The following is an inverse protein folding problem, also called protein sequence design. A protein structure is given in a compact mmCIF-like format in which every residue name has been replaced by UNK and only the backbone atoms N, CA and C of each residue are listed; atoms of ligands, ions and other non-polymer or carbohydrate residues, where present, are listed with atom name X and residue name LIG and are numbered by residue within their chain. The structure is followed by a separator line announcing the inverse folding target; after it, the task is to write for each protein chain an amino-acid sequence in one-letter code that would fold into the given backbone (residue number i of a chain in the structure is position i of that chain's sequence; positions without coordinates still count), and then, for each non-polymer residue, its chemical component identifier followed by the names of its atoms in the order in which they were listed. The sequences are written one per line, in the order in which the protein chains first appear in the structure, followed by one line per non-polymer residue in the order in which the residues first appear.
data_IF_369717520696
#
_entry.id   IF_369717520696
#
_cell.length_a   1.000
_cell.length_b   1.000
_cell.length_c   1.000
_cell.angle_alpha   90.00
_cell.angle_beta   90.00
_cell.angle_gamma   90.00
#
_symmetry.space_group_name_H-M   'P 1'
#
loop_
_entity.id
_entity.type
_entity.pdbx_description
1 polymer ?
#
# COMPACT_ATOMS: atom_id res chain seq x y z
N UNK A 1 -11.31 -7.95 -51.45
CA UNK A 1 -10.70 -7.64 -49.92
C UNK A 1 -9.37 -8.57 -49.30
N UNK A 2 -8.16 -8.01 -49.74
CA UNK A 2 -7.06 -8.55 -49.74
C UNK A 2 -7.01 -7.85 -47.84
N UNK A 3 -7.46 -8.67 -47.03
CA UNK A 3 -7.34 -8.16 -45.86
C UNK A 3 -5.71 -8.83 -45.40
N UNK A 4 -4.63 -7.88 -45.24
CA UNK A 4 -3.24 -8.39 -44.82
C UNK A 4 -3.11 -9.43 -43.92
N UNK A 5 -3.24 -10.49 -43.97
CA UNK A 5 -3.71 -11.52 -42.81
C UNK A 5 -2.83 -11.05 -41.38
N UNK A 6 -1.52 -10.94 -41.38
CA UNK A 6 -0.52 -10.59 -40.52
C UNK A 6 -1.15 -9.65 -39.45
N UNK A 7 -1.02 -8.03 -39.98
CA UNK A 7 -1.36 -6.96 -39.05
C UNK A 7 -2.61 -7.11 -38.51
N UNK A 8 -3.55 -7.72 -39.00
CA UNK A 8 -4.92 -7.82 -38.60
C UNK A 8 -4.85 -8.65 -37.36
N UNK A 9 -4.39 -9.96 -37.38
CA UNK A 9 -4.01 -10.82 -36.41
C UNK A 9 -3.10 -10.10 -35.28
N UNK A 10 -1.71 -9.12 -35.51
CA UNK A 10 -1.37 -8.66 -34.58
C UNK A 10 -1.91 -7.49 -34.08
N UNK A 11 -2.94 -7.06 -34.19
CA UNK A 11 -3.84 -6.04 -33.40
C UNK A 11 -4.23 -6.87 -32.93
N UNK A 12 -5.09 -7.81 -33.10
CA UNK A 12 -6.02 -8.94 -32.28
C UNK A 12 -5.34 -9.80 -31.34
N UNK A 13 -4.29 -9.72 -31.39
CA UNK A 13 -2.63 -10.53 -30.13
C UNK A 13 -2.84 -8.92 -29.16
N UNK A 14 -2.18 -7.60 -29.88
CA UNK A 14 -2.02 -6.91 -28.74
C UNK A 14 -3.27 -6.23 -28.01
N UNK A 15 -4.50 -6.50 -28.41
CA UNK A 15 -6.19 -6.28 -28.03
C UNK A 15 -5.54 -7.42 -26.96
N UNK A 16 -5.67 -8.62 -27.26
CA UNK A 16 -5.96 -9.70 -26.58
C UNK A 16 -5.05 -9.41 -24.96
N UNK A 17 -4.05 -8.66 -25.34
CA UNK A 17 -2.56 -8.95 -24.32
C UNK A 17 -3.25 -8.21 -23.56
N UNK A 18 -3.62 -6.50 -24.07
CA UNK A 18 -3.98 -5.81 -23.34
C UNK A 18 -5.06 -5.55 -22.71
N UNK A 19 -6.55 -5.82 -23.05
CA UNK A 19 -7.54 -6.09 -22.48
C UNK A 19 -7.39 -7.67 -20.86
N UNK A 20 -6.37 -8.32 -21.18
CA UNK A 20 -6.05 -9.58 -20.28
C UNK A 20 -4.88 -8.86 -19.31
N UNK A 21 -4.31 -7.56 -19.51
CA UNK A 21 -3.31 -7.23 -18.23
C UNK A 21 -4.34 -5.80 -17.95
N UNK A 22 -5.73 -5.02 -17.98
CA UNK A 22 -6.58 -4.51 -17.76
C UNK A 22 -7.50 -5.14 -16.65
N UNK A 23 -7.66 -6.58 -16.82
CA UNK A 23 -8.10 -7.21 -15.85
C UNK A 23 -7.40 -7.95 -14.88
N UNK A 24 -6.14 -8.31 -15.32
CA UNK A 24 -4.82 -8.34 -13.98
C UNK A 24 -5.06 -7.19 -13.00
N UNK A 25 -5.03 -5.97 -13.37
CA UNK A 25 -4.79 -4.74 -12.60
C UNK A 25 -6.26 -4.59 -12.08
N UNK A 26 -7.38 -5.22 -13.02
CA UNK A 26 -8.56 -4.93 -11.71
C UNK A 26 -8.81 -5.61 -10.53
N UNK A 27 -8.11 -7.09 -10.68
CA UNK A 27 -8.10 -8.16 -10.11
C UNK A 27 -7.62 -7.78 -9.12
N UNK A 28 -6.01 -7.17 -8.97
CA UNK A 28 -5.12 -6.60 -7.71
C UNK A 28 -5.63 -5.42 -7.40
N UNK A 29 -6.55 -4.85 -8.17
CA UNK A 29 -6.98 -3.76 -7.21
C UNK A 29 -8.61 -4.13 -5.92
N UNK A 30 -9.51 -5.22 -6.80
CA UNK A 30 -10.07 -6.30 -5.80
C UNK A 30 -9.26 -6.89 -4.25
N UNK A 31 -8.55 -7.72 -4.53
CA UNK A 31 -7.87 -8.01 -3.47
C UNK A 31 -7.31 -7.24 -2.63
N UNK A 32 -6.92 -5.71 -2.67
CA UNK A 32 -6.60 -4.65 -1.85
C UNK A 32 -7.50 -4.28 -1.25
N UNK A 33 -8.73 -4.05 -1.87
CA UNK A 33 -9.78 -3.35 -1.30
C UNK A 33 -10.29 -4.88 -0.45
N UNK A 34 -10.81 -5.81 -0.94
CA UNK A 34 -11.24 -6.60 0.07
C UNK A 34 -10.17 -6.49 1.31
N UNK A 35 -8.76 -6.46 1.13
CA UNK A 35 -8.06 -6.43 2.80
C UNK A 35 -8.17 -5.47 3.37
N UNK A 36 -8.40 -4.22 2.65
CA UNK A 36 -8.54 -3.02 3.23
C UNK A 36 -10.41 -2.98 4.34
N UNK A 37 -10.92 -3.74 3.51
CA UNK A 37 -12.22 -3.33 4.11
C UNK A 37 -12.37 -4.46 5.20
N UNK A 38 -11.30 -5.92 5.01
CA UNK A 38 -11.26 -6.55 6.29
C UNK A 38 -10.35 -5.45 7.45
N UNK A 39 -9.13 -5.46 7.64
CA UNK A 39 -8.84 -4.17 8.17
C UNK A 39 -9.64 -3.46 9.06
N UNK A 40 -10.29 -2.87 8.10
CA UNK A 40 -11.35 -1.49 8.44
C UNK A 40 -12.67 -2.76 9.48
N UNK A 41 -12.48 -3.49 9.08
CA UNK A 41 -13.40 -4.49 9.80
C UNK A 41 -13.06 -4.66 11.42
N UNK A 42 -11.87 -5.36 11.50
CA UNK A 42 -11.56 -5.34 13.08
C UNK A 42 -11.48 -4.18 13.76
N UNK A 43 -10.73 -3.20 13.11
CA UNK A 43 -10.70 -1.85 13.19
C UNK A 43 -11.91 -1.12 13.85
N UNK A 44 -12.85 -1.88 13.49
CA UNK A 44 -14.36 -1.38 14.18
C UNK A 44 -14.79 -2.19 15.17
N UNK A 45 -14.42 -3.27 15.44
CA UNK A 45 -14.21 -3.91 16.44
C UNK A 45 -14.27 -4.19 17.75
N UNK A 46 -15.30 -4.68 18.45
CA UNK A 46 -15.14 -4.63 20.16
C UNK A 46 -13.56 -4.98 20.78
N UNK A 47 -13.18 -3.77 21.39
CA UNK A 47 -11.42 -3.85 21.90
C UNK A 47 -11.56 -5.76 22.39
N UNK A 48 -10.41 -6.11 22.51
CA UNK A 48 -10.63 -7.47 23.04
C UNK A 48 -9.15 -7.12 24.42
N UNK A 49 -9.49 -7.91 25.22
CA UNK A 49 -8.60 -7.52 26.90
C UNK A 49 -7.17 -7.89 26.07
N UNK A 50 -6.43 -6.99 26.38
CA UNK A 50 -4.74 -7.96 26.80
C UNK A 50 -4.33 -7.57 28.23
N UNK A 51 -3.81 -8.71 28.54
CA UNK A 51 -3.34 -8.98 30.30
C UNK A 51 -2.46 -9.89 30.02
N UNK A 52 -1.46 -10.56 31.09
CA UNK A 52 -0.50 -11.33 31.25
C UNK A 52 -0.32 -12.31 30.70
N UNK A 53 -1.38 -12.91 30.07
CA UNK A 53 -1.50 -14.41 29.09
C UNK A 53 -1.13 -14.07 27.70
N UNK A 54 -0.44 -14.48 27.24
CA UNK A 54 0.38 -14.27 25.60
C UNK A 54 -0.89 -14.32 24.42
N UNK A 55 -1.23 -13.63 23.82
CA UNK A 55 -1.54 -13.88 22.54
C UNK A 55 -0.90 -13.46 21.54
N UNK A 56 -1.48 -14.67 20.61
CA UNK A 56 -0.57 -14.89 19.28
C UNK A 56 -1.07 -13.72 18.35
N UNK A 57 -0.07 -13.08 17.75
CA UNK A 57 -0.30 -12.16 16.78
C UNK A 57 -1.26 -12.17 15.72
N UNK A 58 -1.40 -13.56 15.27
CA UNK A 58 -2.58 -13.99 14.12
C UNK A 58 -3.56 -13.52 14.53
N UNK A 59 -3.72 -13.73 15.57
CA UNK A 59 -5.55 -13.70 16.63
C UNK A 59 -5.68 -12.58 16.65
N UNK A 60 -4.82 -11.39 16.74
CA UNK A 60 -4.69 -10.06 17.17
C UNK A 60 -4.70 -9.12 16.54
N UNK A 61 -4.28 -9.40 15.11
CA UNK A 61 -2.89 -8.46 14.51
C UNK A 61 -4.51 -7.43 13.58
N UNK A 62 -4.66 -6.18 13.44
CA UNK A 62 -5.79 -5.23 13.02
C UNK A 62 -7.12 -5.06 13.53
N UNK A 63 -6.65 -5.97 15.43
CA UNK A 63 -8.05 -6.20 16.08
C UNK A 63 -7.66 -4.97 16.67
N UNK A 64 -8.72 -4.08 17.42
CA UNK A 64 -8.98 -3.08 18.71
C UNK A 64 -8.77 -4.10 19.65
N UNK A 65 -7.55 -3.14 20.67
CA UNK A 65 -7.27 -4.04 22.10
C UNK A 65 -7.40 -3.33 23.14
N UNK A 66 -7.58 -3.73 24.34
CA UNK A 66 -7.08 -2.75 25.57
C UNK A 66 -6.52 -3.41 26.14
N UNK A 67 -5.19 -2.43 26.58
CA UNK A 67 -4.48 -2.89 28.05
C UNK A 67 -4.44 -2.45 29.30
N UNK A 68 -4.26 -2.54 30.08
CA UNK A 68 -4.16 -1.74 31.53
C UNK A 68 -3.26 -2.07 31.99
N UNK A 69 -2.03 -1.34 32.33
CA UNK A 69 -0.99 -0.89 32.71
C UNK A 69 0.02 0.46 33.44
N UNK A 70 1.40 0.13 33.79
CA UNK A 70 1.44 1.16 34.11
C UNK A 70 3.01 1.23 33.11
N UNK A 71 3.54 2.82 32.45
CA UNK A 71 4.36 2.77 31.53
C UNK A 71 5.48 2.38 32.06
N UNK A 72 6.39 2.62 31.06
CA UNK A 72 7.85 2.49 31.74
C UNK A 72 8.76 3.75 31.18
N UNK A 73 8.82 4.47 31.62
CA UNK A 73 9.61 5.88 31.40
C UNK A 73 10.83 5.43 30.80
N UNK A 74 11.88 4.70 31.85
CA UNK A 74 13.37 4.50 31.84
C UNK A 74 13.64 3.43 30.11
N UNK A 75 12.85 2.98 29.74
CA UNK A 75 12.45 1.95 28.70
C UNK A 75 11.92 2.45 26.97
N UNK A 76 11.85 4.03 27.36
CA UNK A 76 11.15 4.22 25.86
C UNK A 76 12.24 4.43 24.82
N UNK A 77 11.83 4.19 23.71
CA UNK A 77 12.23 4.18 22.25
C UNK A 77 11.49 5.05 21.29
N UNK A 78 12.48 6.07 20.46
CA UNK A 78 12.43 6.85 19.61
C UNK A 78 12.37 6.60 18.09
N UNK A 79 11.35 6.42 17.73
CA UNK A 79 11.27 5.81 16.29
C UNK A 79 11.46 7.18 15.11
N UNK A 80 13.04 7.26 14.98
CA UNK A 80 13.24 8.38 13.90
C UNK A 80 12.66 8.27 12.15
N UNK A 81 12.87 9.47 11.81
CA UNK A 81 12.57 9.17 10.26
C UNK A 81 10.99 8.87 10.10
N UNK A 82 9.72 9.75 10.50
CA UNK A 82 8.62 9.54 10.85
C UNK A 82 8.11 10.62 10.62
N UNK A 83 7.75 11.06 9.19
CA UNK A 83 7.26 12.53 8.67
C UNK A 83 5.68 12.33 9.39
N UNK A 84 5.30 13.95 9.40
CA UNK A 84 3.59 14.06 9.98
C UNK A 84 3.51 15.73 9.36
N UNK A 85 2.58 15.91 8.28
CA UNK A 85 2.51 17.24 7.66
C UNK A 85 3.72 17.93 7.71
N UNK A 86 4.63 17.12 6.50
CA UNK A 86 6.10 17.63 5.76
C UNK A 86 6.85 18.04 7.24
N UNK A 87 6.82 17.36 8.69
CA UNK A 87 7.84 17.79 9.42
C UNK A 87 8.16 16.26 10.05
N UNK A 88 9.54 16.26 9.88
CA UNK A 88 10.72 14.99 10.32
C UNK A 88 9.81 14.97 11.90
N UNK A 89 10.11 13.29 12.86
CA UNK A 89 9.54 13.31 14.02
C UNK A 89 10.08 12.08 13.90
N UNK A 90 9.63 11.65 15.48
CA UNK A 90 9.63 10.68 16.23
C UNK A 90 8.31 9.94 16.41
N UNK A 91 8.29 8.36 16.37
CA UNK A 91 6.98 7.79 17.37
C UNK A 91 7.94 7.68 18.71
N UNK A 92 6.85 8.06 19.39
CA UNK A 92 7.40 7.44 20.63
C UNK A 92 7.11 5.39 21.51
N UNK A 93 7.74 5.24 21.36
CA UNK A 93 7.17 3.87 21.54
C UNK A 93 7.79 3.41 22.96
N UNK A 94 7.02 2.86 23.94
CA UNK A 94 7.20 2.69 25.12
C UNK A 94 6.80 1.44 25.82
N UNK A 95 7.49 0.41 26.86
CA UNK A 95 7.01 -0.74 27.58
C UNK A 95 5.52 -0.49 28.16
N UNK A 96 4.98 -0.72 28.20
CA UNK A 96 3.35 -0.87 29.72
C UNK A 96 3.48 -2.32 30.10
N UNK A 97 3.66 -1.92 31.41
CA UNK A 97 4.18 -2.98 32.41
C UNK A 97 1.86 -3.62 32.69
N UNK A 98 1.57 -4.72 32.24
CA UNK A 98 0.42 -5.41 31.95
C UNK A 98 -0.29 -5.54 33.58
N UNK A 99 -1.51 -5.24 33.93
CA UNK A 99 -1.84 -5.65 35.13
C UNK A 99 -2.37 -7.34 35.19
N UNK A 100 -1.52 -7.74 36.06
CA UNK A 100 -1.44 -9.49 35.90
C UNK A 100 -0.04 -10.33 35.65
N UNK A 101 0.49 -9.13 34.95
CA UNK A 101 2.03 -9.41 34.71
C UNK A 101 2.12 -9.42 33.31
N UNK A 102 3.49 -9.23 32.91
CA UNK A 102 3.78 -9.41 31.01
C UNK A 102 4.10 -8.10 30.87
N UNK A 103 4.49 -7.48 29.38
CA UNK A 103 4.73 -6.45 28.90
C UNK A 103 4.04 -6.13 27.18
N UNK A 104 3.75 -5.10 27.17
CA UNK A 104 3.49 -4.81 26.02
C UNK A 104 4.18 -3.85 25.66
N UNK A 105 4.58 -3.41 23.88
CA UNK A 105 4.98 -2.33 23.65
C UNK A 105 3.62 -1.26 22.93
N UNK A 106 3.85 -0.37 23.77
CA UNK A 106 2.56 0.86 22.97
C UNK A 106 3.55 2.02 22.09
N UNK A 107 3.33 2.15 20.62
CA UNK A 107 3.44 3.02 20.44
C UNK A 107 2.46 4.28 20.28
N UNK A 108 2.86 5.70 21.20
CA UNK A 108 2.01 6.15 22.04
C UNK A 108 1.71 7.13 20.80
N UNK A 109 2.44 7.65 20.03
CA UNK A 109 1.88 9.00 19.30
C UNK A 109 3.19 9.55 18.58
N UNK A 110 3.08 10.40 17.50
CA UNK A 110 4.25 11.31 17.18
C UNK A 110 4.36 12.69 18.06
N UNK A 111 5.57 12.90 17.64
CA UNK A 111 6.38 14.15 18.28
C UNK A 111 7.44 14.47 17.23
N UNK A 112 7.32 16.35 17.30
CA UNK A 112 8.31 17.28 15.93
C UNK A 112 9.53 16.69 16.43
N UNK A 113 10.52 16.96 15.39
CA UNK A 113 11.76 16.38 15.85
C UNK A 113 12.27 17.65 15.70
N UNK A 114 13.51 17.75 16.50
CA UNK A 114 14.46 19.69 16.64
C UNK A 114 14.85 19.27 15.96
N UNK A 115 14.86 20.40 14.60
CA UNK A 115 15.49 20.42 13.54
C UNK A 115 17.49 20.68 14.13
N UNK A 116 17.28 22.14 14.88
CA UNK A 116 18.63 22.39 15.50
C UNK A 116 19.82 21.05 16.26
N UNK A 117 18.81 20.83 17.33
CA UNK A 117 19.57 19.76 17.72
C UNK A 117 18.87 18.11 17.57
N UNK A 118 19.84 17.14 16.88
CA UNK A 118 19.24 16.10 16.39
C UNK A 118 18.74 14.79 17.38
N UNK A 119 19.25 15.28 18.69
CA UNK A 119 19.28 14.26 19.88
C UNK A 119 18.34 14.71 20.63
N UNK A 120 17.94 16.06 20.51
CA UNK A 120 16.87 16.92 21.61
C UNK A 120 15.42 15.88 20.86
N UNK A 121 14.90 15.93 22.37
CA UNK A 121 13.42 15.02 22.23
C UNK A 121 12.39 16.12 23.01
N UNK A 122 11.54 16.73 22.55
CA UNK A 122 10.67 17.72 23.08
C UNK A 122 10.00 17.20 24.82
N UNK A 123 9.22 17.78 25.35
CA UNK A 123 8.44 17.49 26.49
C UNK A 123 7.26 16.98 26.09
N UNK A 124 6.99 15.88 26.47
CA UNK A 124 5.82 15.16 26.94
C UNK A 124 5.26 14.44 27.69
N UNK A 125 4.47 14.70 28.13
CA UNK A 125 3.58 13.59 29.56
C UNK A 125 3.22 12.35 29.54
N UNK A 126 4.11 11.88 30.94
CA UNK A 126 3.64 10.44 30.86
C UNK A 126 3.23 9.96 32.09
N UNK A 127 1.61 9.48 32.34
CA UNK A 127 1.23 9.00 33.44
C UNK A 127 2.26 8.45 34.27
N UNK A 128 1.88 8.66 35.70
CA UNK A 128 2.93 7.90 36.78
C UNK A 128 2.23 7.11 37.15
N UNK A 129 0.95 6.31 37.11
CA UNK A 129 0.51 4.77 37.25
C UNK A 129 -0.54 4.28 36.57
N UNK A 130 -1.47 3.68 36.88
CA UNK A 130 -1.42 2.70 36.22
C UNK A 130 -2.75 3.60 34.80
N UNK A 131 -2.97 2.99 33.83
CA UNK A 131 -3.71 3.48 32.84
C UNK A 131 -4.00 2.42 31.96
N UNK A 132 -5.61 2.80 30.94
CA UNK A 132 -5.55 1.99 30.65
C UNK A 132 -5.71 2.59 28.83
N UNK A 133 -4.91 2.35 28.54
CA UNK A 133 -4.44 1.74 26.67
C UNK A 133 -5.25 1.35 25.92
N UNK A 134 -6.03 2.21 25.24
CA UNK A 134 -6.66 1.05 23.92
C UNK A 134 -5.78 1.83 22.83
N UNK A 135 -5.95 0.67 21.37
CA UNK A 135 -4.99 1.09 20.25
C UNK A 135 -5.52 -0.04 19.18
N UNK A 136 -4.90 -0.77 18.53
CA UNK A 136 -5.35 -1.67 17.36
C UNK A 136 -3.59 -2.36 17.50
N UNK A 137 -3.72 -3.53 17.72
CA UNK A 137 -2.31 -4.46 17.67
C UNK A 137 -1.89 -4.23 16.11
N UNK A 138 -0.67 -3.82 16.26
CA UNK A 138 0.29 -4.35 15.00
C UNK A 138 1.49 -4.97 15.27
N UNK A 139 2.39 -6.08 14.02
CA UNK A 139 3.20 -7.22 14.32
C UNK A 139 4.32 -5.82 14.17
N UNK A 140 4.51 -4.99 13.99
CA UNK A 140 5.72 -3.71 14.18
C UNK A 140 5.34 -2.66 14.92
N UNK A 141 5.80 -1.74 15.54
CA UNK A 141 5.49 -0.20 15.83
C UNK A 141 5.51 0.27 14.64
N UNK A 142 6.22 -0.02 13.48
CA UNK A 142 6.82 1.07 12.27
C UNK A 142 7.87 0.82 11.61
N UNK A 143 7.56 0.32 10.56
CA UNK A 143 9.21 -0.04 10.09
C UNK A 143 9.10 0.97 8.42
N UNK A 144 10.51 1.62 8.56
CA UNK A 144 11.13 2.46 7.60
C UNK A 144 12.19 1.85 6.98
N UNK A 145 12.53 2.13 5.80
CA UNK A 145 13.93 1.94 5.19
C UNK A 145 15.19 2.32 5.94
N UNK A 146 15.57 1.81 6.25
CA UNK A 146 17.00 2.07 6.94
C UNK A 146 18.58 1.82 6.16
N UNK A 147 19.47 3.22 6.15
CA UNK A 147 20.10 3.14 5.33
C UNK A 147 20.97 2.77 5.72
N UNK A 148 22.31 1.93 5.78
CA UNK A 148 23.16 1.64 6.25
C UNK A 148 22.94 0.52 7.67
N UNK A 149 23.79 0.19 8.38
CA UNK A 149 24.02 -0.90 9.27
C UNK A 149 23.98 -0.12 10.88
N UNK A 150 22.94 -0.33 11.93
CA UNK A 150 23.40 0.04 13.07
C UNK A 150 22.15 1.53 13.31
N UNK A 151 21.93 1.55 12.86
CA UNK A 151 20.46 2.88 13.20
C UNK A 151 19.31 2.29 13.92
N UNK A 152 19.40 0.88 14.08
CA UNK A 152 18.45 0.32 14.84
C UNK A 152 19.04 -0.58 16.02
N UNK A 153 19.88 -0.32 16.35
CA UNK A 153 21.21 -0.46 17.73
C UNK A 153 20.45 -0.37 19.18
N UNK A 154 20.38 -2.05 19.76
CA UNK A 154 19.79 -2.08 21.24
C UNK A 154 20.27 -0.90 22.28
N UNK A 155 21.39 -0.37 21.99
CA UNK A 155 21.69 0.60 22.93
C UNK A 155 21.61 1.92 22.80
N UNK A 156 20.74 1.89 21.66
CA UNK A 156 20.04 3.34 21.27
C UNK A 156 19.09 3.73 22.12
N UNK A 157 18.88 5.21 22.03
CA UNK A 157 17.54 5.56 22.60
C UNK A 157 16.68 5.78 21.25
N UNK A 158 16.52 6.58 19.95
CA UNK A 158 16.51 6.68 18.79
C UNK A 158 16.66 5.72 18.25
N UNK A 159 16.46 5.21 17.24
CA UNK A 159 16.11 4.36 16.20
C UNK A 159 15.37 4.19 15.05
N UNK A 160 15.45 3.51 14.40
CA UNK A 160 14.94 3.77 12.79
C UNK A 160 14.05 2.54 12.56
N UNK A 161 13.78 1.41 13.74
CA UNK A 161 13.43 0.55 13.70
C UNK A 161 12.90 -0.01 14.82
N UNK A 162 12.31 -0.60 14.98
CA UNK A 162 12.34 -1.50 16.43
C UNK A 162 10.90 -2.62 15.90
N UNK A 163 12.09 -3.98 16.86
CA UNK A 163 11.45 -5.14 16.39
C UNK A 163 10.61 -5.72 17.84
N UNK A 164 10.24 -6.23 18.02
CA UNK A 164 9.43 -6.42 19.26
C UNK A 164 10.00 -7.90 20.00
N UNK A 165 10.70 -8.87 19.44
CA UNK A 165 11.48 -9.83 19.63
C UNK A 165 12.97 -9.57 20.14
N UNK A 166 13.37 -8.41 19.18
CA UNK A 166 15.02 -7.94 19.30
C UNK A 166 14.86 -7.15 20.33
N UNK A 167 14.19 -6.59 20.72
CA UNK A 167 13.39 -5.51 21.97
C UNK A 167 13.44 -6.61 23.38
N UNK A 168 13.30 -7.47 23.26
CA UNK A 168 12.71 -8.56 24.41
C UNK A 168 13.73 -9.10 24.62
N UNK A 169 14.29 -9.45 23.81
CA UNK A 169 15.87 -10.18 23.83
C UNK A 169 16.79 -9.25 24.91
N UNK A 170 16.53 -7.95 23.85
CA UNK A 170 17.70 -6.85 24.87
C UNK A 170 17.43 -6.34 26.02
N UNK A 171 16.06 -6.51 26.64
CA UNK A 171 15.47 -5.85 27.85
C UNK A 171 15.42 -7.14 28.72
N UNK A 172 15.00 -8.46 28.67
CA UNK A 172 14.95 -9.53 29.36
C UNK A 172 13.06 -9.53 29.54
N UNK A 173 12.60 -8.43 29.00
CA UNK A 173 11.02 -8.47 28.95
C UNK A 173 10.10 -9.71 28.70
N UNK A 174 9.37 -10.16 29.47
CA UNK A 174 7.79 -11.16 29.08
C UNK A 174 7.50 -10.33 27.66
N UNK A 175 7.75 -9.69 26.50
CA UNK A 175 6.47 -8.68 25.58
C UNK A 175 5.57 -10.24 25.32
N UNK A 176 4.49 -9.53 25.27
CA UNK A 176 3.19 -9.49 24.02
C UNK A 176 4.09 -9.65 22.33
N UNK A 177 3.81 -10.54 21.77
CA UNK A 177 4.64 -10.70 20.06
C UNK A 177 3.99 -9.74 19.24
N UNK A 178 3.32 -8.40 19.55
CA UNK A 178 2.68 -7.42 19.22
C UNK A 178 2.94 -6.00 19.42
N UNK A 179 2.87 -4.93 18.78
CA UNK A 179 2.76 -3.81 19.34
C UNK A 179 1.16 -3.04 19.33
N UNK A 180 0.85 -2.38 20.53
CA UNK A 180 -0.32 -1.38 20.64
C UNK A 180 -0.25 -0.03 19.89
N UNK A 181 -0.77 -0.12 18.33
CA UNK A 181 -0.67 1.13 18.13
C UNK A 181 -1.56 2.11 18.61
N UNK A 182 -1.38 2.79 19.48
CA UNK A 182 -2.08 4.11 20.48
C UNK A 182 -2.96 4.34 19.86
N UNK A 183 -4.64 4.14 19.75
CA UNK A 183 -5.43 5.27 19.17
C UNK A 183 -6.09 6.15 20.38
N UNK A 184 -6.77 7.03 20.48
CA UNK A 184 -6.75 7.89 21.59
C UNK A 184 -8.13 7.32 22.67
N UNK A 185 -7.97 8.17 23.60
CA UNK A 185 -8.83 7.21 24.27
C UNK A 185 -9.85 8.97 24.73
N UNK A 186 -11.30 8.97 25.23
CA UNK A 186 -11.80 10.15 25.90
C UNK A 186 -11.73 9.74 27.70
N UNK A 187 -11.17 10.77 28.50
CA UNK A 187 -10.50 11.71 27.94
C UNK A 187 -9.65 11.59 27.06
N UNK A 188 -9.07 12.68 26.32
CA UNK A 188 -7.84 12.22 25.52
C UNK A 188 -6.79 12.77 26.44
N UNK A 189 -5.48 11.49 26.19
CA UNK A 189 -4.61 11.91 26.98
C UNK A 189 -3.77 13.42 26.45
N UNK A 190 -3.78 14.41 27.70
CA UNK A 190 -3.19 15.62 27.28
C UNK A 190 -1.67 15.41 27.49
N UNK A 191 -1.13 14.45 26.48
CA UNK A 191 0.81 14.55 26.91
C UNK A 191 1.22 15.28 25.64
N UNK A 192 0.53 15.91 24.50
CA UNK A 192 1.17 16.23 23.21
C UNK A 192 1.52 15.40 22.24
N UNK A 193 1.04 14.44 22.27
CA UNK A 193 1.56 12.77 21.39
C UNK A 193 0.78 13.08 20.24
N UNK A 194 0.87 13.28 18.92
CA UNK A 194 -0.05 13.11 17.90
C UNK A 194 -0.32 11.84 17.86
N UNK A 195 -1.82 11.31 17.19
CA UNK A 195 -1.93 9.91 17.41
C UNK A 195 -3.26 9.99 15.90
N UNK A 196 -2.58 11.00 14.75
CA UNK A 196 -3.04 10.63 13.38
C UNK A 196 -2.09 9.63 12.94
N UNK A 197 -2.57 8.75 12.52
CA UNK A 197 -1.80 7.49 11.92
C UNK A 197 -1.49 7.24 10.50
N UNK A 198 -0.59 7.30 9.97
CA UNK A 198 -0.77 7.08 8.42
C UNK A 198 -1.91 6.14 7.80
N UNK A 199 -2.72 6.19 7.31
CA UNK A 199 -4.01 5.23 6.90
C UNK A 199 -2.44 4.56 5.53
N UNK A 200 -2.43 3.15 5.64
CA UNK A 200 -1.80 2.39 4.67
C UNK A 200 -2.19 2.90 3.22
N UNK A 201 -1.48 3.70 2.27
CA UNK A 201 -1.77 3.71 0.97
C UNK A 201 -1.73 2.30 0.43
N UNK A 202 -3.28 1.72 -0.28
CA UNK A 202 -3.83 0.38 -0.89
C UNK A 202 -3.09 0.81 -2.25
N UNK A 203 -2.93 2.06 -2.68
CA UNK A 203 -2.55 2.59 -4.63
C UNK A 203 -3.44 1.55 -5.10
N UNK A 204 -4.77 1.46 -4.79
CA UNK A 204 -5.82 1.08 -5.16
C UNK A 204 -6.39 2.19 -6.38
N UNK A 205 -6.61 3.39 -6.62
CA UNK A 205 -6.75 4.05 -7.46
C UNK A 205 -5.67 3.96 -8.30
N UNK A 206 -4.28 3.84 -8.53
CA UNK A 206 -3.22 3.47 -9.10
C UNK A 206 -3.32 2.61 -10.33
N UNK A 207 -4.08 1.27 -9.50
CA UNK A 207 -4.47 -0.30 -10.15
C UNK A 207 -5.36 0.11 -11.35
N UNK A 208 -6.51 0.94 -10.75
CA UNK A 208 -7.76 1.56 -11.81
C UNK A 208 -7.43 2.34 -12.78
N UNK A 209 -6.07 3.42 -12.67
CA UNK A 209 -5.60 3.81 -13.71
C UNK A 209 -5.27 2.97 -14.66
N UNK A 210 -4.26 2.34 -14.17
CA UNK A 210 -3.45 1.66 -15.20
C UNK A 210 -4.54 0.38 -16.00
N UNK A 211 -5.43 -0.11 -14.90
CA UNK A 211 -6.75 -1.16 -16.13
C UNK A 211 -7.35 0.06 -17.53
N UNK A 212 -7.63 1.39 -16.79
CA UNK A 212 -8.20 2.35 -17.79
C UNK A 212 -7.00 2.23 -18.76
N UNK A 213 -5.30 2.83 -18.72
CA UNK A 213 -4.78 2.82 -19.83
C UNK A 213 -4.90 1.53 -20.55
N UNK A 214 -4.72 0.31 -20.24
CA UNK A 214 -4.64 -0.94 -20.86
C UNK A 214 -5.70 -1.16 -21.46
N UNK A 215 -7.39 -1.19 -20.95
CA UNK A 215 -8.29 -0.79 -22.59
C UNK A 215 -8.03 0.70 -23.17
N UNK A 216 -7.82 1.20 -22.59
CA UNK A 216 -7.67 2.75 -23.71
C UNK A 216 -6.47 1.89 -24.96
N UNK A 217 -5.51 1.41 -24.34
CA UNK A 217 -4.83 0.74 -25.86
C UNK A 217 -5.56 -0.23 -26.52
N UNK A 218 -6.23 -1.26 -25.62
CA UNK A 218 -7.15 -1.99 -26.63
C UNK A 218 -8.04 -1.21 -27.35
N UNK A 219 -8.49 -0.20 -27.30
CA UNK A 219 -9.57 0.74 -27.99
C UNK A 219 -8.84 1.40 -29.01
N UNK A 220 -7.67 1.94 -28.75
CA UNK A 220 -6.91 2.86 -29.68
C UNK A 220 -6.57 1.84 -31.08
N UNK A 221 -5.98 0.34 -30.51
CA UNK A 221 -5.45 -0.79 -31.74
C UNK A 221 -6.72 -0.84 -32.66
N UNK A 222 -8.11 -0.98 -31.50
CA UNK A 222 -9.06 -1.93 -32.32
C UNK A 222 -9.46 -0.32 -33.42
N UNK A 223 -9.90 0.76 -33.01
CA UNK A 223 -9.39 1.80 -33.96
C UNK A 223 -8.58 2.39 -34.88
N UNK A 224 -7.16 1.85 -35.16
CA UNK A 224 -6.29 2.09 -35.96
C UNK A 224 -6.48 1.08 -36.80
N UNK A 225 -6.90 -0.47 -36.27
CA UNK A 225 -7.32 -1.11 -37.01
C UNK A 225 -8.10 -0.92 -38.24
N UNK A 226 -9.17 -0.85 -37.59
CA UNK A 226 -10.54 -0.22 -38.37
C UNK A 226 -10.67 0.66 -39.04
N UNK A 227 -9.65 2.03 -39.09
CA UNK A 227 -9.71 3.13 -39.77
C UNK A 227 -8.76 2.45 -41.07
N UNK A 228 -7.55 1.54 -40.91
CA UNK A 228 -6.52 1.30 -41.69
C UNK A 228 -7.24 0.15 -42.52
N UNK A 229 -8.03 -0.51 -42.21
CA UNK A 229 -8.80 -1.36 -43.23
C UNK A 229 -9.97 -0.72 -44.20
N UNK A 230 -10.44 0.61 -43.61
CA UNK A 230 -11.36 1.41 -44.18
C UNK A 230 -10.72 1.75 -45.18
N UNK A 231 -9.36 2.44 -45.33
CA UNK A 231 -8.59 3.41 -46.28
C UNK A 231 -8.19 2.13 -47.03
N UNK A 232 -8.36 0.65 -46.73
CA UNK A 232 -7.52 -0.10 -48.20
C UNK A 232 -8.44 -0.44 -48.48
N UNK A 233 -9.61 -0.56 -48.19
CA UNK A 233 -11.11 -0.70 -48.79
C UNK A 233 -11.26 0.33 -49.77
N UNK A 234 -11.13 1.70 -49.35
CA UNK A 234 -11.51 2.56 -50.53
C UNK A 234 -10.38 2.70 -51.73
N UNK A 235 -8.87 2.34 -51.26
CA UNK A 235 -7.82 2.55 -52.30
C UNK A 235 -8.57 1.25 -53.04
N UNK A 236 -8.75 0.12 -52.88
CA UNK A 236 -8.66 -1.16 -53.66
C UNK A 236 -10.51 -0.76 -54.47
N UNK A 237 -11.25 0.16 -54.05
CA UNK A 237 -12.07 0.45 -55.18
C UNK A 237 -12.11 1.45 -56.17
N UNK A 238 -10.72 2.39 -55.25
CA UNK A 238 -10.49 3.70 -56.41
C UNK A 238 -9.39 3.02 -57.96
N UNK A 239 -8.75 1.99 -57.42
CA UNK A 239 -7.97 1.41 -58.34
C UNK A 239 -8.38 0.38 -59.18
N UNK A 240 -9.92 -0.46 -58.69
CA UNK A 240 -10.10 -1.38 -59.22
C UNK A 240 -11.74 -1.16 -60.54
N UNK A 241 -11.51 0.15 -60.84
CA UNK A 241 -12.73 0.36 -62.25
C UNK A 241 -12.36 1.35 -62.90
N UNK A 242 -12.95 1.00 -64.43
CA UNK A 242 -13.23 0.27 -64.85
C UNK A 242 -11.40 0.19 -66.56
N UNK A 243 -11.43 -0.71 -65.83
CA UNK A 243 -10.36 -0.66 -66.93
C UNK A 243 -10.35 -2.55 -68.27
N UNK A 244 -11.65 -2.96 -68.04
CA UNK A 244 -11.79 -4.33 -69.10
C UNK A 244 -12.90 -4.15 -69.86
N UNK A 245 -13.19 -3.26 -70.34
CA UNK A 245 -13.56 -2.64 -71.94
C UNK A 245 -12.90 -2.42 -72.85
N UNK A 246 -11.46 -3.25 -73.69
CA UNK A 246 -10.59 -2.99 -75.26
C UNK A 246 -9.99 -3.79 -74.53
N UNK A 247 -10.80 -5.18 -74.97
CA UNK A 247 -9.67 -6.12 -75.89
C UNK A 247 -10.30 -5.79 -77.41
N UNK A 248 -9.17 -5.97 -77.87
CA UNK A 248 -8.36 -5.39 -79.70
C UNK A 248 -8.90 -6.75 -80.63
N UNK A 249 -9.85 -6.53 -81.70
CA UNK A 249 -10.17 -7.76 -82.73
C UNK A 249 -9.91 -7.39 -84.05
N UNK A 250 -8.59 -7.43 -84.62
CA UNK A 250 -8.39 -7.11 -85.33
C UNK A 250 -8.01 -8.87 -86.35
N UNK A 251 -8.37 -8.82 -87.67
CA UNK A 251 -7.90 -9.40 -88.82
C UNK A 251 -8.75 -9.98 -89.88
N UNK A 252 -8.82 -9.50 -90.81
CA UNK A 252 -8.84 -10.24 -91.94
C UNK A 252 -10.32 -10.94 -92.71
N UNK A 253 -10.39 -11.13 -93.97
CA UNK A 253 -10.17 -10.67 -95.32
C UNK A 253 -11.11 -10.63 -96.00
N UNK A 254 -10.73 -9.61 -97.48
CA UNK A 254 -10.87 -10.27 -98.88
C UNK A 254 -11.84 -10.44 -99.89
N UNK A 255 -11.91 -10.18 -100.86
CA UNK A 255 -12.43 -10.16 -102.44
C UNK A 255 -13.65 -8.83 -102.27
N UNK A 256 -13.27 -8.25 -103.31
CA UNK A 256 -13.15 -8.04 -105.36
C UNK A 256 -13.08 -7.25 -105.81
#
# INVERSE_FOLDING_TARGET
MKIRLVPALLILIVMAVTIRLGFWQRDRAHQKEALQAQITQYESSAPQPVGGAPLALKDVEFHRVRARGTFLPGRVVYLDNRPYNDQPGFYVVMPLELEGGGYVLVNRGWLPRNIADRAAIAPYETPSGPVEVEGIARADASRAFELGAGGSAAHQKIRQNLGVASYAAATGLPLQPFVIQQTGFVPAFKDGLVRDWPVPDTDVERNYGYMLQWWGMALAALGFGLFAARKAATKARTEGGPQERAEPGNGSTKDA
#
